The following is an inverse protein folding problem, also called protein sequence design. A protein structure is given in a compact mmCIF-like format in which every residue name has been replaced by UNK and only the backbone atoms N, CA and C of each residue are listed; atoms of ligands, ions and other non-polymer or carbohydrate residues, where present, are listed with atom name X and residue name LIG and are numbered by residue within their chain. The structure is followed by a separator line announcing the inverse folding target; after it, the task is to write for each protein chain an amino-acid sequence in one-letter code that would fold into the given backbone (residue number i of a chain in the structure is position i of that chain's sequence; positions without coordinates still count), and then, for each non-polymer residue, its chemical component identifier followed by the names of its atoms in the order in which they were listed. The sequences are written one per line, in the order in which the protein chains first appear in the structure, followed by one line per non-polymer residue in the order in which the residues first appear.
data_IF_939179283998
#
_entry.id   IF_939179283998
#
_cell.length_a   1.000
_cell.length_b   1.000
_cell.length_c   1.000
_cell.angle_alpha   90.00
_cell.angle_beta   90.00
_cell.angle_gamma   90.00
#
_symmetry.space_group_name_H-M   'P 1'
#
loop_
_entity.id
_entity.type
_entity.pdbx_description
1 polymer ?
#
# COMPACT_ATOMS: atom_id res chain seq x y z
N UNK A 1 15.08 -43.08 -40.60
CA UNK A 1 14.41 -41.80 -40.54
C UNK A 1 15.63 -41.32 -39.40
N UNK A 2 15.00 -39.99 -39.62
CA UNK A 2 15.86 -39.46 -39.06
C UNK A 2 15.80 -38.58 -37.61
N UNK A 3 17.17 -38.60 -36.86
CA UNK A 3 17.23 -37.82 -35.63
C UNK A 3 16.62 -36.04 -35.66
N UNK A 4 15.85 -36.01 -34.57
CA UNK A 4 16.21 -33.99 -34.67
C UNK A 4 16.06 -34.15 -33.38
N UNK A 5 17.10 -32.77 -33.04
CA UNK A 5 17.87 -32.37 -31.91
C UNK A 5 17.35 -31.15 -31.87
N UNK A 6 16.74 -30.36 -30.83
CA UNK A 6 16.51 -28.81 -30.62
C UNK A 6 16.65 -28.77 -28.87
N UNK A 7 18.03 -28.29 -28.97
CA UNK A 7 18.96 -27.67 -27.74
C UNK A 7 17.69 -26.13 -27.84
N UNK A 8 17.62 -26.32 -26.13
CA UNK A 8 18.07 -25.15 -25.51
C UNK A 8 17.38 -23.79 -25.89
N UNK A 9 16.81 -22.64 -24.96
CA UNK A 9 16.72 -21.79 -24.78
C UNK A 9 16.20 -21.94 -23.15
N UNK A 10 17.52 -22.07 -22.41
CA UNK A 10 17.43 -22.21 -20.78
C UNK A 10 17.27 -20.24 -20.67
N UNK A 11 15.87 -20.37 -20.51
CA UNK A 11 15.55 -18.95 -19.67
C UNK A 11 16.54 -19.05 -18.59
N UNK A 12 17.44 -17.84 -18.86
CA UNK A 12 18.42 -17.30 -18.15
C UNK A 12 17.22 -16.41 -17.25
N UNK A 13 17.33 -16.48 -15.75
CA UNK A 13 16.21 -15.36 -15.52
C UNK A 13 17.54 -14.54 -15.21
N UNK A 14 16.54 -13.50 -15.84
CA UNK A 14 17.14 -12.07 -16.24
C UNK A 14 17.67 -11.56 -14.58
N UNK A 15 18.63 -10.40 -14.77
CA UNK A 15 18.71 -9.83 -12.81
C UNK A 15 17.70 -9.80 -12.48
N UNK A 16 17.11 -10.80 -11.17
CA UNK A 16 15.62 -10.45 -10.39
C UNK A 16 15.81 -8.89 -10.65
N UNK A 17 14.79 -8.43 -11.37
CA UNK A 17 14.24 -7.00 -10.96
C UNK A 17 13.88 -6.20 -9.74
N UNK A 18 14.51 -5.44 -9.21
CA UNK A 18 14.70 -5.03 -7.77
C UNK A 18 13.40 -4.67 -7.23
N UNK A 19 12.58 -6.10 -6.70
CA UNK A 19 11.30 -5.44 -6.22
C UNK A 19 11.61 -5.07 -4.97
N UNK A 20 11.38 -3.87 -4.65
CA UNK A 20 11.74 -2.84 -3.90
C UNK A 20 10.51 -2.96 -3.45
N UNK A 21 9.40 -3.76 -3.62
CA UNK A 21 8.21 -3.74 -3.35
C UNK A 21 8.07 -3.42 -1.77
N UNK A 22 7.00 -2.64 -1.52
CA UNK A 22 6.50 -1.91 -0.32
C UNK A 22 7.26 -2.90 0.86
N UNK A 23 7.63 -2.40 1.90
CA UNK A 23 7.71 -3.06 3.23
C UNK A 23 6.13 -3.71 3.87
N UNK A 24 6.51 -4.85 4.37
CA UNK A 24 5.45 -5.17 5.03
C UNK A 24 4.20 -4.13 5.49
N UNK A 25 5.02 -3.25 6.55
CA UNK A 25 4.56 -1.90 7.00
C UNK A 25 3.94 -0.94 5.82
N UNK A 26 4.46 -0.70 5.19
CA UNK A 26 4.59 -0.03 4.11
C UNK A 26 2.90 -0.11 3.48
N UNK A 27 2.92 -1.14 2.59
CA UNK A 27 1.48 -1.99 2.23
C UNK A 27 0.56 -1.78 3.46
N UNK A 28 0.88 -2.49 4.81
CA UNK A 28 -0.52 -1.86 5.43
C UNK A 28 -0.75 -0.88 6.37
N UNK A 29 0.43 0.49 5.85
CA UNK A 29 0.21 1.92 6.16
C UNK A 29 -0.98 1.82 5.17
N UNK A 30 -0.27 1.92 3.90
CA UNK A 30 -1.27 2.13 2.39
C UNK A 30 -2.19 1.80 2.34
N UNK A 31 -2.74 0.53 2.84
CA UNK A 31 -3.76 -0.22 3.02
C UNK A 31 -5.19 0.37 3.91
N UNK A 32 -4.43 0.50 5.00
CA UNK A 32 -5.09 1.60 6.01
C UNK A 32 -5.81 2.62 5.74
N UNK A 33 -4.44 3.59 5.54
CA UNK A 33 -4.78 5.12 4.74
C UNK A 33 -5.52 4.82 3.85
N UNK A 34 -5.51 4.32 2.70
CA UNK A 34 -6.16 4.29 1.79
C UNK A 34 -7.59 4.31 1.95
N UNK A 35 -7.74 2.95 2.59
CA UNK A 35 -9.38 2.39 3.43
C UNK A 35 -9.53 4.22 4.24
N UNK A 36 -9.17 4.97 4.61
CA UNK A 36 -9.35 5.94 5.56
C UNK A 36 -9.63 7.35 4.57
N UNK A 37 -8.75 7.23 3.43
CA UNK A 37 -9.32 8.21 2.58
C UNK A 37 -10.43 7.64 2.30
N UNK A 38 -10.95 6.69 1.32
CA UNK A 38 -12.06 6.11 1.05
C UNK A 38 -13.26 6.37 1.75
N UNK A 39 -13.08 6.61 3.28
CA UNK A 39 -14.42 6.46 4.13
C UNK A 39 -14.80 7.78 4.10
N UNK A 40 -13.18 8.69 4.29
CA UNK A 40 -13.86 10.26 4.51
C UNK A 40 -14.14 10.73 3.20
N UNK A 41 -14.25 10.32 2.04
CA UNK A 41 -14.82 10.99 1.17
C UNK A 41 -16.15 10.51 0.82
N UNK A 42 -16.69 9.17 1.03
CA UNK A 42 -17.87 8.61 1.66
C UNK A 42 -18.69 9.30 2.62
N UNK A 43 -18.15 9.63 3.59
CA UNK A 43 -18.49 10.40 5.20
C UNK A 43 -18.92 11.87 4.07
N UNK A 44 -17.79 12.51 3.58
CA UNK A 44 -18.07 13.89 3.09
C UNK A 44 -19.21 14.04 1.89
N UNK A 45 -19.68 12.93 0.83
CA UNK A 45 -20.96 12.48 0.31
C UNK A 45 -21.85 12.82 1.07
N UNK A 46 -21.86 12.87 2.23
CA UNK A 46 -23.40 12.94 3.08
C UNK A 46 -23.05 14.10 4.10
N UNK A 47 -22.31 15.01 3.38
CA UNK A 47 -21.93 16.21 4.39
C UNK A 47 -22.99 17.45 3.74
N UNK A 48 -23.31 18.20 4.08
CA UNK A 48 -24.88 18.97 4.11
C UNK A 48 -23.81 20.31 2.99
N UNK A 49 -24.21 21.00 2.14
CA UNK A 49 -23.29 21.87 1.34
C UNK A 49 -22.93 23.44 2.14
N UNK A 50 -23.30 23.52 3.38
CA UNK A 50 -22.97 24.54 4.52
C UNK A 50 -22.03 23.98 5.22
N UNK A 51 -21.74 22.56 4.76
CA UNK A 51 -20.45 22.04 6.35
C UNK A 51 -20.97 22.27 7.73
N UNK A 52 -22.35 22.23 7.80
CA UNK A 52 -22.76 22.61 9.40
C UNK A 52 -23.31 21.12 10.41
N UNK A 53 -22.86 20.26 9.46
CA UNK A 53 -23.65 18.84 10.00
C UNK A 53 -21.93 17.93 10.30
N UNK A 54 -22.22 16.86 10.84
CA UNK A 54 -20.95 16.23 11.78
C UNK A 54 -20.23 15.53 10.59
N UNK A 55 -20.64 14.85 9.43
CA UNK A 55 -19.99 14.50 8.56
C UNK A 55 -18.74 15.44 8.03
N UNK A 56 -19.58 16.65 7.50
CA UNK A 56 -18.65 18.07 7.16
C UNK A 56 -17.30 17.98 8.43
N UNK A 57 -17.89 17.87 9.12
CA UNK A 57 -16.68 18.05 10.14
C UNK A 57 -15.31 17.09 10.62
N UNK A 58 -15.78 15.93 10.22
CA UNK A 58 -15.41 14.73 10.36
C UNK A 58 -14.09 14.25 9.38
N UNK A 59 -15.08 14.28 8.19
CA UNK A 59 -14.58 13.87 6.54
C UNK A 59 -12.95 14.76 6.68
N UNK A 60 -12.92 16.08 6.61
CA UNK A 60 -11.39 16.26 6.25
C UNK A 60 -10.19 15.55 7.22
N UNK A 61 -10.46 15.67 8.17
CA UNK A 61 -9.99 14.68 9.59
C UNK A 61 -9.29 13.59 8.78
N UNK A 62 -10.10 12.32 8.40
CA UNK A 62 -10.16 11.11 7.77
C UNK A 62 -9.32 11.28 6.79
N UNK A 63 -9.92 12.50 5.40
CA UNK A 63 -8.86 12.46 4.51
C UNK A 63 -7.37 13.04 5.08
N UNK A 64 -7.22 13.88 5.78
CA UNK A 64 -5.56 14.30 6.35
C UNK A 64 -5.19 13.05 6.96
N UNK A 65 -5.61 12.10 8.04
CA UNK A 65 -5.34 11.21 8.50
C UNK A 65 -5.25 9.70 7.79
N UNK A 66 -6.02 10.17 6.77
CA UNK A 66 -5.65 8.64 5.56
C UNK A 66 -3.86 9.30 4.93
N UNK A 67 -3.99 10.10 4.36
CA UNK A 67 -3.31 10.63 3.65
C UNK A 67 -1.74 10.47 4.65
N UNK A 68 -1.68 11.07 5.47
CA UNK A 68 -0.91 11.33 6.69
C UNK A 68 -0.45 9.57 7.05
N UNK A 69 -1.24 8.78 7.61
CA UNK A 69 -1.07 7.18 7.52
C UNK A 69 0.12 6.41 6.67
N UNK A 70 -0.60 6.88 5.16
CA UNK A 70 0.21 6.64 4.10
C UNK A 70 1.81 7.22 4.03
N UNK A 71 1.59 8.25 3.78
CA UNK A 71 2.59 9.08 4.41
C UNK A 71 3.92 8.15 5.20
N UNK A 72 3.62 8.15 6.42
CA UNK A 72 4.26 7.52 7.51
C UNK A 72 4.90 6.05 7.11
N UNK A 73 3.85 5.04 6.28
CA UNK A 73 3.95 4.12 6.15
C UNK A 73 4.70 3.88 5.12
N UNK A 74 5.22 4.83 4.28
CA UNK A 74 6.29 4.97 2.66
C UNK A 74 7.63 5.16 3.96
N UNK A 75 7.49 6.34 4.53
CA UNK A 75 9.03 6.57 5.30
C UNK A 75 9.20 5.83 6.24
N UNK A 76 8.46 4.65 7.24
CA UNK A 76 8.85 4.11 7.99
C UNK A 76 9.88 2.57 7.82
N UNK A 77 10.77 2.69 8.10
CA UNK A 77 11.58 1.37 8.02
C UNK A 77 10.89 -0.15 8.78
N UNK A 78 11.42 -1.06 7.66
CA UNK A 78 11.21 -2.37 7.97
C UNK A 78 11.53 -2.29 9.68
N UNK A 79 10.84 -3.07 10.56
CA UNK A 79 10.89 -3.87 12.22
C UNK A 79 12.16 -4.72 11.56
N UNK A 80 13.59 -4.49 12.45
CA UNK A 80 14.35 -5.75 12.68
C UNK A 80 13.51 -7.02 13.09
N UNK A 81 14.02 -7.76 12.40
CA UNK A 81 13.27 -9.38 12.71
C UNK A 81 13.18 -9.49 13.97
N UNK A 82 12.37 -10.08 14.91
CA UNK A 82 12.03 -10.43 16.27
C UNK A 82 12.73 -11.48 16.10
N UNK A 83 13.79 -12.07 16.96
CA UNK A 83 14.09 -13.47 17.08
C UNK A 83 13.83 -14.38 18.91
N UNK A 84 13.27 -14.75 18.33
CA UNK A 84 12.57 -15.42 19.44
C UNK A 84 13.62 -16.22 20.28
N UNK A 85 14.81 -15.85 20.09
CA UNK A 85 15.72 -16.74 21.01
C UNK A 85 16.53 -15.77 21.72
N UNK A 86 16.47 -14.44 21.69
CA UNK A 86 17.39 -13.71 23.22
C UNK A 86 16.56 -13.93 24.24
#
# INVERSE_FOLDING_TARGET
MAKNKNTTKKDRPGPPLPTEGLSPRGKMFAGAGGALVIAGFVLLSFADALGRNLPALISPFLLIGGYAAIGVGLFLPPLPPSDPSA
#
